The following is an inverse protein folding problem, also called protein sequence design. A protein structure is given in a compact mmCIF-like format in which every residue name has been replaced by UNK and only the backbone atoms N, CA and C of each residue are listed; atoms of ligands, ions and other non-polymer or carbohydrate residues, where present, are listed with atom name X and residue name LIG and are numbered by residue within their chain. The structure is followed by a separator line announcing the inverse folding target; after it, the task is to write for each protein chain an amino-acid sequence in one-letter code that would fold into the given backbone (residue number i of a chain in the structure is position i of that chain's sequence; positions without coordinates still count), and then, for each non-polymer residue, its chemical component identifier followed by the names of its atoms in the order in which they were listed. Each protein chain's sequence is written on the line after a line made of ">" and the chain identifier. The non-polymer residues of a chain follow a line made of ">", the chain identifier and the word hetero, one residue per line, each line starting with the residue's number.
data_IF_295963951505
#
_entry.id   IF_295963951505
#
_cell.length_a   1.000
_cell.length_b   1.000
_cell.length_c   1.000
_cell.angle_alpha   90.00
_cell.angle_beta   90.00
_cell.angle_gamma   90.00
#
_symmetry.space_group_name_H-M   'P 1'
#
loop_
_entity.id
_entity.type
_entity.pdbx_description
1 polymer ?
#
# COMPACT_ATOMS: atom_id res chain seq x y z
N UNK A 1 -17.26 8.48 -2.30
CA UNK A 1 -16.25 8.31 -2.79
C UNK A 1 -15.31 8.08 -2.26
N UNK A 2 -14.60 7.26 -1.48
CA UNK A 2 -13.71 7.27 -0.57
C UNK A 2 -12.33 6.06 -0.95
N UNK A 3 -11.36 6.64 -0.07
CA UNK A 3 -10.40 5.45 -0.28
C UNK A 3 -9.39 5.08 0.60
N UNK A 4 -9.59 4.16 1.22
CA UNK A 4 -8.93 3.46 1.66
C UNK A 4 -7.54 2.88 1.86
N UNK A 5 -6.41 3.11 3.16
CA UNK A 5 -4.81 3.16 2.79
C UNK A 5 -4.68 1.89 3.80
N UNK A 6 -4.09 0.94 3.68
CA UNK A 6 -3.37 0.14 4.85
C UNK A 6 -1.91 0.20 4.61
N UNK A 7 -1.31 0.94 4.87
CA UNK A 7 0.08 -0.12 5.14
C UNK A 7 0.99 -0.52 6.33
N UNK A 8 0.96 -1.80 5.60
CA UNK A 8 1.11 -2.88 6.22
C UNK A 8 2.68 -3.03 6.28
N UNK A 9 3.28 -3.80 6.63
CA UNK A 9 4.90 -4.49 7.26
C UNK A 9 5.57 -4.74 5.28
N UNK A 10 4.42 -5.65 4.77
CA UNK A 10 4.71 -6.22 3.49
C UNK A 10 4.42 -5.50 2.34
N UNK A 11 3.40 -4.62 2.46
CA UNK A 11 3.02 -4.06 1.18
C UNK A 11 1.84 -2.38 1.66
N UNK A 12 1.98 -1.39 0.79
CA UNK A 12 0.37 -0.74 0.99
C UNK A 12 -0.24 -0.95 0.21
N UNK A 13 -1.57 -1.03 0.49
CA UNK A 13 -2.84 -1.54 -0.11
C UNK A 13 -3.67 0.12 0.09
N UNK A 14 -4.25 0.00 -1.02
CA UNK A 14 -4.81 0.87 -1.41
C UNK A 14 -6.55 0.52 -1.95
N UNK A 15 -7.80 0.98 -1.51
CA UNK A 15 -9.23 0.34 -1.77
C UNK A 15 -10.16 1.52 -2.33
N UNK A 16 -10.50 1.71 -3.47
CA UNK A 16 -11.54 3.03 -3.68
C UNK A 16 -12.53 2.31 -3.36
N UNK A 17 -13.49 3.02 -3.04
CA UNK A 17 -15.18 2.67 -2.61
C UNK A 17 -16.10 3.58 -2.79
N UNK A 18 -17.40 2.98 -3.44
CA UNK A 18 -18.32 3.72 -3.34
C UNK A 18 -18.76 3.25 -2.48
N UNK A 19 -19.44 4.26 -1.30
CA UNK A 19 -20.29 3.70 -0.12
C UNK A 19 -21.52 4.22 -0.33
N UNK A 20 -21.94 4.55 -1.04
CA UNK A 20 -23.22 4.81 -0.95
C UNK A 20 -24.08 3.64 -2.26
N UNK A 21 -23.35 3.31 -3.18
CA UNK A 21 -23.42 1.93 -3.57
C UNK A 21 -23.11 0.68 -2.98
N UNK A 22 -22.28 0.60 -2.43
CA UNK A 22 -21.57 -0.29 -1.01
C UNK A 22 -20.86 -1.17 -1.98
N UNK A 23 -19.86 -0.40 -2.86
CA UNK A 23 -18.79 -1.09 -4.03
C UNK A 23 -17.84 -0.82 -4.07
N UNK A 24 -16.89 -1.99 -4.08
CA UNK A 24 -15.23 -1.73 -4.56
C UNK A 24 -15.13 -0.80 -5.93
N UNK A 25 -14.49 0.44 -6.29
CA UNK A 25 -14.48 0.82 -8.00
C UNK A 25 -12.92 0.41 -8.12
N UNK A 26 -12.40 0.25 -7.23
CA UNK A 26 -10.34 -0.12 -7.78
C UNK A 26 -9.77 -0.78 -6.88
N UNK A 27 -8.86 -1.52 -6.15
CA UNK A 27 -7.96 -1.87 -5.95
C UNK A 27 -6.24 -2.01 -5.93
N UNK A 28 -5.88 -1.58 -5.75
CA UNK A 28 -4.23 -1.57 -5.61
C UNK A 28 -3.15 -2.32 -4.48
N UNK A 29 -2.16 -2.53 -4.68
CA UNK A 29 -1.46 -3.04 -3.77
C UNK A 29 0.46 -2.79 -4.80
N UNK A 30 1.33 -2.39 -3.15
CA UNK A 30 2.68 -2.52 -3.80
C UNK A 30 3.35 -3.03 -2.47
N UNK A 31 4.37 -3.55 -3.12
CA UNK A 31 5.58 -4.38 -2.00
C UNK A 31 6.20 -3.36 -1.31
N UNK A 32 6.46 -3.91 0.37
CA UNK A 32 7.61 -2.90 0.68
C UNK A 32 8.88 -3.54 0.29
N UNK A 33 9.98 -3.15 0.84
CA UNK A 33 11.75 -3.88 0.76
C UNK A 33 11.37 -4.06 2.27
N UNK A 34 12.28 -4.72 2.86
CA UNK A 34 12.32 -5.47 4.19
C UNK A 34 13.80 -5.51 4.64
N UNK A 35 14.80 -4.18 5.06
CA UNK A 35 16.33 -4.58 5.03
C UNK A 35 16.17 -5.89 6.43
N UNK A 36 16.36 -6.85 6.20
CA UNK A 36 17.32 -7.11 7.24
C UNK A 36 18.59 -7.47 8.05
N UNK A 37 18.83 -7.71 8.89
CA UNK A 37 20.32 -7.34 9.66
C UNK A 37 20.46 -8.64 10.76
N UNK A 38 21.62 -8.21 11.14
CA UNK A 38 22.14 -9.15 12.39
C UNK A 38 21.13 -8.93 13.44
N UNK A 39 21.16 -9.73 14.80
CA UNK A 39 20.77 -9.79 15.99
C UNK A 39 18.75 -9.71 15.37
N UNK A 40 18.70 -10.35 14.43
CA UNK A 40 16.88 -10.33 13.80
C UNK A 40 16.67 -8.68 13.38
N UNK A 41 17.35 -7.74 12.89
CA UNK A 41 16.78 -6.71 12.45
C UNK A 41 15.79 -6.58 11.23
N UNK A 42 14.88 -5.99 11.33
CA UNK A 42 13.65 -6.07 10.48
C UNK A 42 13.61 -4.38 10.71
N UNK A 43 14.32 -3.68 9.41
CA UNK A 43 13.15 -2.33 9.18
C UNK A 43 13.40 -1.78 7.78
N UNK A 44 12.77 -1.03 7.72
CA UNK A 44 12.11 -0.06 6.37
C UNK A 44 12.37 1.03 6.05
N UNK A 45 13.07 1.73 5.31
CA UNK A 45 13.11 2.95 4.77
C UNK A 45 11.41 3.49 4.65
N UNK A 46 11.28 4.78 5.47
CA UNK A 46 9.70 5.42 5.03
C UNK A 46 9.66 5.98 3.93
N UNK A 47 10.80 6.33 2.77
CA UNK A 47 11.30 7.00 1.80
C UNK A 47 9.90 6.14 0.74
N UNK A 48 10.64 4.79 1.15
CA UNK A 48 10.09 3.39 -0.16
C UNK A 48 8.46 3.08 -0.20
N UNK A 49 8.15 3.59 1.46
CA UNK A 49 6.62 3.41 1.63
C UNK A 49 6.04 4.44 0.54
N UNK A 50 6.47 5.09 -0.18
CA UNK A 50 5.57 6.33 -0.87
C UNK A 50 5.73 5.69 -2.36
N UNK A 51 5.07 5.68 -3.44
CA UNK A 51 5.37 5.25 -5.10
C UNK A 51 6.08 6.21 -5.54
N UNK A 52 6.99 5.74 -6.89
CA UNK A 52 7.52 6.73 -7.69
C UNK A 52 6.50 6.49 -9.15
N UNK A 53 6.14 7.72 -8.83
CA UNK A 53 5.25 8.41 -9.77
C UNK A 53 4.26 6.98 -10.78
N UNK A 54 4.27 6.14 -10.46
CA UNK A 54 3.20 4.86 -11.19
C UNK A 54 2.40 4.96 -10.31
N UNK A 55 0.47 5.16 -10.58
CA UNK A 55 -0.29 4.93 -10.23
C UNK A 55 -0.68 3.61 -9.83
N UNK A 56 -0.61 3.15 -8.42
CA UNK A 56 -1.30 2.12 -7.91
C UNK A 56 -2.57 1.37 -8.20
N UNK A 57 -3.39 2.53 -8.96
CA UNK A 57 -4.77 1.89 -8.85
C UNK A 57 -4.65 2.10 -10.57
N UNK A 58 -4.83 0.45 -10.99
CA UNK A 58 -5.43 -0.09 -12.40
C UNK A 58 -7.15 0.17 -12.44
N UNK A 59 -7.30 0.60 -13.50
CA UNK A 59 -8.98 0.86 -13.58
C UNK A 59 -9.79 -0.68 -13.58
#
# INVERSE_FOLDING_TARGET
>A
MYIGVDCGTQSTKVVVVDVDAGRILGEASRPHALSEGTHARREQDPTGWRPSAAPLLAP
#
